data_IF_423834344837
#
_entry.id   IF_423834344837
#
_cell.length_a   1.000
_cell.length_b   1.000
_cell.length_c   1.000
_cell.angle_alpha   90.00
_cell.angle_beta   90.00
_cell.angle_gamma   90.00
#
_symmetry.space_group_name_H-M   'P 1'
#
loop_
_entity.id
_entity.type
_entity.pdbx_description
1 polymer ?
#
# COMPACT_ATOMS: atom_id res chain seq x y z
N UNK A 1 39.29 -4.75 -29.25
CA UNK A 1 39.71 -5.42 -28.23
C UNK A 1 38.26 -5.45 -26.96
N UNK A 2 37.78 -6.26 -26.71
CA UNK A 2 37.08 -6.63 -25.41
C UNK A 2 37.36 -6.58 -24.64
N UNK A 3 37.45 -5.02 -23.82
CA UNK A 3 37.61 -4.75 -22.66
C UNK A 3 36.78 -5.93 -21.12
N UNK A 4 37.03 -6.77 -20.50
CA UNK A 4 36.41 -6.67 -19.81
C UNK A 4 35.87 -5.79 -18.72
N UNK A 5 34.83 -5.50 -18.41
CA UNK A 5 34.74 -3.99 -17.28
C UNK A 5 35.12 -5.00 -15.87
N UNK A 6 35.38 -4.10 -15.02
CA UNK A 6 36.36 -4.82 -13.91
C UNK A 6 35.29 -5.31 -12.91
N UNK A 7 35.83 -6.42 -12.46
CA UNK A 7 35.15 -7.07 -11.49
C UNK A 7 34.35 -6.02 -10.17
N UNK A 8 33.16 -6.44 -9.84
CA UNK A 8 32.62 -5.50 -9.02
C UNK A 8 33.15 -5.85 -7.78
N UNK A 9 33.74 -5.00 -6.98
CA UNK A 9 34.01 -5.55 -5.68
C UNK A 9 32.75 -6.34 -4.78
N UNK A 10 31.64 -5.37 -4.69
CA UNK A 10 30.42 -5.38 -4.23
C UNK A 10 29.51 -6.91 -4.37
N UNK A 11 30.28 -7.32 -5.74
CA UNK A 11 29.61 -8.80 -6.17
C UNK A 11 29.99 -9.52 -5.36
N UNK A 12 31.44 -9.46 -4.40
CA UNK A 12 32.21 -10.15 -3.71
C UNK A 12 31.57 -10.27 -1.99
N UNK A 13 30.94 -9.04 -1.96
CA UNK A 13 30.29 -9.36 -0.39
C UNK A 13 28.66 -10.29 -0.66
N UNK A 14 28.57 -9.86 -2.32
CA UNK A 14 27.12 -10.94 -2.55
C UNK A 14 27.38 -12.13 -2.26
N UNK A 15 28.27 -12.93 -3.05
CA UNK A 15 29.14 -14.22 -2.61
C UNK A 15 29.17 -14.46 -1.12
N UNK A 16 30.00 -13.65 -0.77
CA UNK A 16 29.98 -13.76 1.46
C UNK A 16 29.15 -14.04 1.38
N UNK A 17 27.79 -13.37 1.37
CA UNK A 17 26.35 -13.26 1.67
C UNK A 17 25.56 -14.95 1.61
N UNK A 18 25.97 -15.03 0.31
CA UNK A 18 25.59 -16.36 -0.29
C UNK A 18 26.06 -18.05 0.75
N UNK A 19 27.38 -17.35 1.43
CA UNK A 19 28.06 -18.24 2.13
C UNK A 19 27.84 -18.13 3.75
N UNK A 20 27.25 -17.59 3.79
CA UNK A 20 26.07 -16.95 5.34
C UNK A 20 26.65 -15.64 6.13
N UNK A 21 28.06 -15.42 5.28
CA UNK A 21 28.50 -14.14 5.99
C UNK A 21 27.77 -12.95 5.87
N UNK A 22 27.73 -12.10 7.32
CA UNK A 22 27.47 -10.80 7.63
C UNK A 22 27.69 -9.41 6.86
N UNK A 23 26.93 -8.91 6.33
CA UNK A 23 27.39 -7.52 5.37
C UNK A 23 27.45 -6.57 5.82
N UNK A 24 28.92 -6.18 5.76
CA UNK A 24 29.47 -5.33 6.69
C UNK A 24 28.50 -3.67 6.09
N UNK A 25 28.87 -2.24 6.78
CA UNK A 25 27.82 -1.43 6.45
C UNK A 25 27.96 -0.59 5.02
N UNK A 26 29.84 -0.72 4.87
CA UNK A 26 30.52 -0.59 3.27
C UNK A 26 30.11 -1.12 2.43
N UNK A 27 30.01 -2.36 2.97
CA UNK A 27 29.36 -3.77 1.77
C UNK A 27 27.97 -3.51 0.94
N UNK A 28 27.60 -2.96 1.72
CA UNK A 28 26.07 -2.33 1.89
C UNK A 28 26.21 -1.50 0.76
N UNK A 29 26.55 -0.35 1.47
CA UNK A 29 26.64 0.55 0.25
C UNK A 29 27.09 0.83 -1.03
N UNK A 30 28.21 0.11 -0.62
CA UNK A 30 28.73 -0.47 -1.96
C UNK A 30 27.94 -0.85 -3.11
N UNK A 31 26.91 -2.07 -2.75
CA UNK A 31 26.04 -2.75 -3.32
C UNK A 31 25.31 -1.65 -4.14
N UNK A 32 24.37 -1.14 -2.76
CA UNK A 32 23.24 -0.40 -3.07
C UNK A 32 23.51 1.10 -4.51
N UNK A 33 24.59 1.42 -4.35
CA UNK A 33 25.26 2.25 -4.92
C UNK A 33 25.71 1.80 -6.46
N UNK A 34 26.27 0.49 -6.38
CA UNK A 34 26.06 -0.08 -7.84
C UNK A 34 24.96 -0.95 -8.74
N UNK A 35 24.21 -0.94 -7.66
CA UNK A 35 22.58 -1.49 -8.21
C UNK A 35 22.10 -0.37 -8.81
N UNK A 36 22.44 1.45 -8.43
CA UNK A 36 21.38 2.40 -9.16
C UNK A 36 22.40 2.47 -10.26
N UNK A 37 24.08 2.61 -9.92
CA UNK A 37 24.83 3.20 -11.34
C UNK A 37 24.42 2.00 -12.54
N UNK A 38 23.32 0.78 -12.42
CA UNK A 38 23.25 0.05 -13.17
C UNK A 38 24.04 -0.66 -13.61
N UNK A 39 25.17 -0.86 -12.50
CA UNK A 39 25.87 -2.03 -12.50
C UNK A 39 25.72 -3.59 -12.11
N UNK A 40 25.32 -3.68 -11.89
CA UNK A 40 23.70 -5.30 -11.73
C UNK A 40 23.59 -5.47 -12.59
N UNK A 41 23.54 -6.85 -13.05
CA UNK A 41 22.83 -7.23 -13.98
C UNK A 41 21.54 -8.42 -13.29
N UNK A 42 20.44 -8.61 -14.20
CA UNK A 42 19.32 -8.78 -13.16
C UNK A 42 19.62 -10.68 -12.50
N UNK A 43 20.58 -11.22 -13.00
CA UNK A 43 21.32 -12.20 -12.58
C UNK A 43 22.31 -12.42 -10.80
N UNK A 44 22.65 -10.72 -10.99
CA UNK A 44 23.28 -10.11 -9.56
C UNK A 44 22.41 -9.47 -8.74
N UNK A 45 21.46 -9.23 -8.89
CA UNK A 45 20.38 -8.48 -8.30
C UNK A 45 19.21 -9.64 -7.48
N UNK A 46 19.24 -10.46 -8.59
CA UNK A 46 18.44 -12.12 -8.03
C UNK A 46 19.28 -12.79 -7.04
N UNK A 47 20.89 -12.69 -6.90
CA UNK A 47 21.59 -13.47 -6.09
C UNK A 47 21.61 -12.93 -4.73
N UNK A 48 21.64 -11.52 -4.63
CA UNK A 48 21.73 -10.90 -3.57
C UNK A 48 20.53 -10.88 -3.31
N UNK A 49 19.06 -10.50 -3.91
CA UNK A 49 17.53 -10.61 -2.99
C UNK A 49 17.63 -12.01 -2.65
N UNK A 50 17.79 -13.51 -3.34
CA UNK A 50 17.65 -14.73 -2.56
C UNK A 50 18.21 -14.73 -1.71
N UNK A 51 19.88 -14.67 -1.63
CA UNK A 51 20.99 -14.66 -0.52
C UNK A 51 20.39 -14.08 0.65
N UNK A 52 19.87 -12.69 0.71
CA UNK A 52 19.16 -12.04 1.72
C UNK A 52 17.69 -12.33 2.12
N UNK A 53 17.04 -13.29 1.46
CA UNK A 53 15.56 -13.68 1.72
C UNK A 53 16.20 -14.97 1.90
N UNK A 54 16.62 -16.18 2.05
CA UNK A 54 17.06 -17.35 2.46
C UNK A 54 18.15 -17.03 4.35
N UNK A 55 18.70 -16.02 3.80
CA UNK A 55 19.66 -15.52 4.93
C UNK A 55 18.92 -14.25 5.61
N UNK A 56 17.98 -13.74 6.52
CA UNK A 56 17.54 -12.43 6.62
C UNK A 56 18.46 -11.88 7.32
N UNK A 57 18.14 -10.49 6.71
CA UNK A 57 19.13 -9.57 7.17
C UNK A 57 19.12 -9.14 8.34
N UNK A 58 19.77 -9.49 9.86
CA UNK A 58 19.18 -8.96 11.16
C UNK A 58 19.16 -7.25 11.45
N UNK A 59 18.88 -6.85 12.52
CA UNK A 59 18.51 -5.65 12.65
C UNK A 59 19.95 -4.36 12.33
N UNK A 60 20.92 -5.16 12.66
CA UNK A 60 22.26 -4.14 12.69
C UNK A 60 22.63 -4.03 10.88
N UNK A 61 22.40 -5.31 9.99
CA UNK A 61 22.40 -5.16 9.02
C UNK A 61 20.96 -4.11 8.37
N UNK A 62 19.77 -3.98 8.29
CA UNK A 62 18.98 -3.58 7.89
C UNK A 62 19.22 -1.91 8.16
N UNK A 63 19.46 -1.68 9.37
CA UNK A 63 19.87 -0.18 9.36
C UNK A 63 20.83 0.47 8.15
N UNK A 64 22.29 -0.02 8.37
CA UNK A 64 22.69 0.43 6.93
C UNK A 64 22.15 0.46 5.60
N UNK A 65 21.47 -1.01 5.45
CA UNK A 65 20.94 -0.98 4.42
C UNK A 65 19.44 -0.13 3.87
N UNK A 66 19.10 0.60 5.00
CA UNK A 66 18.50 1.55 4.93
C UNK A 66 19.20 3.25 4.64
N UNK A 67 19.85 3.33 5.31
CA UNK A 67 20.80 4.62 5.28
C UNK A 67 21.18 4.46 3.90
N UNK A 68 21.77 3.41 3.08
CA UNK A 68 22.16 3.44 2.01
C UNK A 68 21.15 3.60 0.64
N UNK A 69 20.10 3.10 0.81
CA UNK A 69 18.97 3.22 -0.16
C UNK A 69 18.55 4.57 -0.01
N UNK A 70 18.38 5.40 1.24
CA UNK A 70 18.21 6.61 1.52
C UNK A 70 19.27 8.15 0.33
N UNK A 71 20.59 7.47 0.81
CA UNK A 71 21.83 7.94 0.55
C UNK A 71 21.62 8.01 -0.52
N UNK A 72 20.93 7.28 -1.81
CA UNK A 72 21.52 7.26 -2.94
C UNK A 72 20.26 8.18 -4.13
N UNK A 73 18.86 8.55 -3.36
CA UNK A 73 18.08 9.21 -3.78
C UNK A 73 17.98 10.70 -3.45
N UNK A 74 17.28 11.09 -3.76
CA UNK A 74 16.69 12.83 -3.67
C UNK A 74 16.15 12.39 -2.37
N UNK A 75 16.13 13.99 -1.64
CA UNK A 75 15.08 14.22 -0.65
C UNK A 75 14.42 15.13 -0.46
N UNK A 76 12.99 15.45 -0.01
CA UNK A 76 12.36 16.35 -0.03
C UNK A 76 12.49 17.18 1.37
N UNK A 77 12.30 18.31 1.54
CA UNK A 77 12.86 18.87 2.40
C UNK A 77 11.04 20.45 2.70
N UNK A 78 10.41 20.17 3.54
CA UNK A 78 9.23 21.07 4.53
C UNK A 78 9.45 21.34 5.03
N UNK A 79 8.81 23.08 4.96
CA UNK A 79 8.43 24.18 6.15
C UNK A 79 7.72 23.65 7.40
N UNK A 80 8.05 22.61 7.93
CA UNK A 80 7.17 22.56 9.00
C UNK A 80 7.95 21.18 10.19
N UNK A 81 7.57 21.55 11.23
CA UNK A 81 8.31 20.76 11.65
C UNK A 81 7.75 19.26 12.26
N UNK A 82 6.31 19.02 11.88
CA UNK A 82 5.58 17.91 12.06
C UNK A 82 5.54 17.59 10.51
N UNK A 83 6.05 16.20 9.42
CA UNK A 83 5.56 15.99 8.33
C UNK A 83 5.02 14.33 8.58
N UNK A 84 3.94 13.87 8.42
CA UNK A 84 3.46 12.95 8.97
C UNK A 84 3.41 12.01 7.29
N UNK A 85 3.34 10.50 7.56
CA UNK A 85 2.80 10.00 6.04
C UNK A 85 2.66 8.15 7.40
N UNK A 86 1.79 7.88 6.08
CA UNK A 86 0.96 6.67 6.32
C UNK A 86 1.20 5.52 5.75
N UNK A 87 1.84 4.22 6.10
CA UNK A 87 2.20 3.26 4.97
C UNK A 87 1.37 2.00 5.47
N UNK A 88 0.79 1.35 4.43
CA UNK A 88 0.65 -0.11 5.03
C UNK A 88 1.16 -1.44 4.55
N UNK A 89 1.84 -2.19 5.04
CA UNK A 89 2.63 -3.59 4.57
C UNK A 89 2.12 -4.35 3.21
N UNK A 90 0.74 -4.01 3.22
CA UNK A 90 0.34 -4.68 1.83
C UNK A 90 -0.41 -6.45 2.20
N UNK A 91 -1.05 -6.88 1.03
CA UNK A 91 -1.30 -7.91 1.31
C UNK A 91 -3.65 -7.96 1.19
N UNK A 92 -4.05 -7.30 1.38
CA UNK A 92 -5.23 -6.66 1.49
C UNK A 92 -5.53 -5.69 -0.09
N UNK A 93 -6.49 -6.44 -1.07
CA UNK A 93 -6.81 -5.72 -1.82
C UNK A 93 -7.89 -4.55 -1.90
N UNK A 94 -8.24 -3.74 -2.01
CA UNK A 94 -8.73 -2.78 -1.62
C UNK A 94 -8.24 -1.77 -1.20
N UNK A 95 -8.39 -1.63 0.35
CA UNK A 95 -7.89 -1.03 1.23
C UNK A 95 -6.82 0.69 1.09
N UNK A 96 -7.75 0.96 0.55
CA UNK A 96 -7.53 2.54 0.12
C UNK A 96 -7.98 3.43 0.71
N UNK A 97 -7.62 3.22 2.40
CA UNK A 97 -7.29 4.39 2.88
C UNK A 97 -6.50 5.28 3.05
N UNK A 98 -5.11 5.33 2.47
CA UNK A 98 -4.78 6.56 2.14
C UNK A 98 -4.96 7.94 1.78
N UNK A 99 -5.78 7.91 0.79
CA UNK A 99 -6.28 9.33 0.24
C UNK A 99 -7.40 9.75 1.59
N UNK A 100 -8.10 9.29 2.00
CA UNK A 100 -8.61 9.67 3.34
C UNK A 100 -8.00 10.11 4.31
N UNK A 101 -6.87 9.19 4.60
CA UNK A 101 -5.33 10.17 5.60
C UNK A 101 -5.16 10.82 4.70
N UNK A 102 -4.91 11.01 4.27
CA UNK A 102 -4.22 12.66 3.59
C UNK A 102 -5.33 13.58 3.75
N UNK A 103 -6.51 13.74 3.06
CA UNK A 103 -7.65 14.44 3.22
C UNK A 103 -8.09 14.94 4.62
N UNK A 104 -7.93 14.12 5.71
CA UNK A 104 -8.60 14.08 6.87
C UNK A 104 -7.01 14.98 7.79
N UNK A 105 -6.05 14.74 7.66
CA UNK A 105 -4.65 15.49 8.16
C UNK A 105 -4.26 16.69 7.63
N UNK A 106 -4.78 16.98 6.44
CA UNK A 106 -4.35 18.03 5.69
C UNK A 106 -5.25 18.89 5.89
N UNK A 107 -6.75 18.83 6.24
CA UNK A 107 -7.79 19.72 6.54
C UNK A 107 -7.42 20.15 7.95
N UNK A 108 -7.04 19.08 9.01
CA UNK A 108 -6.19 19.72 10.22
C UNK A 108 -4.96 20.12 10.28
N UNK A 109 -4.61 20.53 9.17
CA UNK A 109 -2.99 21.49 9.40
C UNK A 109 -1.90 21.13 8.92
N UNK A 110 -1.99 19.19 9.44
CA UNK A 110 -0.45 18.84 8.79
C UNK A 110 -0.34 18.69 7.84
N UNK A 111 1.07 18.47 7.62
CA UNK A 111 1.52 18.44 6.82
C UNK A 111 1.95 16.80 5.95
N UNK A 112 0.95 16.38 4.73
CA UNK A 112 1.12 14.89 4.24
C UNK A 112 1.95 14.80 3.20
N UNK A 113 2.78 15.06 2.55
CA UNK A 113 2.98 14.92 1.55
C UNK A 113 3.49 13.67 0.70
N UNK A 114 1.91 12.87 0.68
CA UNK A 114 2.01 11.37 -0.11
C UNK A 114 2.90 10.60 -1.39
N UNK A 115 3.96 10.27 -1.13
CA UNK A 115 4.04 9.33 -2.50
C UNK A 115 3.68 7.95 -2.50
N UNK A 116 3.48 7.63 -3.95
CA UNK A 116 2.51 6.27 -3.61
C UNK A 116 3.06 5.71 -4.94
N UNK A 117 3.06 3.94 -4.26
CA UNK A 117 3.74 3.21 -5.85
C UNK A 117 2.09 2.86 -6.67
N UNK A 118 2.98 2.84 -7.59
CA UNK A 118 1.54 2.00 -8.35
C UNK A 118 1.43 0.66 -8.02
N UNK A 119 0.75 -0.37 -8.75
CA UNK A 119 -0.06 -1.85 -8.15
C UNK A 119 1.64 -2.53 -8.73
N UNK A 120 1.92 -3.24 -7.75
CA UNK A 120 2.64 -4.11 -7.87
C UNK A 120 2.36 -5.48 -8.01
N UNK A 121 1.80 -6.45 -7.20
CA UNK A 121 1.12 -7.24 -7.23
C UNK A 121 -0.30 -7.17 -7.06
N UNK A 122 -1.20 -6.08 -5.92
CA UNK A 122 -2.31 -6.04 -6.04
C UNK A 122 -3.14 -5.18 -7.33
N UNK A 123 -4.34 -5.93 -6.78
CA UNK A 123 -4.94 -4.83 -8.42
C UNK A 123 -5.08 -3.30 -8.75
N UNK A 124 -4.78 -3.08 -7.85
CA UNK A 124 -4.39 -1.38 -7.94
C UNK A 124 -3.70 -0.62 -6.84
N UNK A 125 -2.55 0.33 -7.45
CA UNK A 125 -2.26 1.11 -5.78
C UNK A 125 -3.13 2.42 -5.51
N UNK A 126 -1.99 2.48 -4.51
CA UNK A 126 -2.69 3.97 -4.29
C UNK A 126 -2.48 5.09 -5.42
N UNK A 127 -1.46 5.66 -6.26
CA UNK A 127 -1.16 5.89 -7.48
C UNK A 127 -1.92 5.90 -8.54
N UNK A 128 -2.42 4.74 -9.06
CA UNK A 128 -3.21 3.52 -9.64
C UNK A 128 -5.08 4.12 -9.91
N UNK A 129 -5.11 4.56 -8.16
CA UNK A 129 -6.78 5.30 -7.72
C UNK A 129 -6.74 6.76 -7.83
N UNK A 130 -5.46 7.09 -7.08
CA UNK A 130 -5.45 8.57 -7.40
C UNK A 130 -5.87 9.22 -8.54
N UNK A 131 -4.61 9.01 -9.68
CA UNK A 131 -4.68 8.70 -11.09
C UNK A 131 -6.32 8.85 -11.52
N UNK A 132 -6.98 8.17 -11.50
CA UNK A 132 -8.63 7.97 -11.85
C UNK A 132 -8.80 9.79 -11.13
N UNK A 133 -8.63 10.26 -10.44
CA UNK A 133 -9.21 11.36 -9.82
C UNK A 133 -8.43 12.49 -10.55
N UNK A 134 -7.34 12.44 -10.45
CA UNK A 134 -6.27 13.84 -10.81
C UNK A 134 -4.94 12.99 -11.28
N UNK A 135 -4.11 14.07 -11.82
CA UNK A 135 -2.83 13.96 -12.19
C UNK A 135 -1.98 13.52 -11.34
N UNK A 136 -1.13 12.06 -10.79
CA UNK A 136 -0.29 11.63 -10.12
C UNK A 136 0.92 12.00 -10.32
N UNK A 137 1.85 12.66 -11.39
CA UNK A 137 2.63 13.10 -11.78
C UNK A 137 3.45 14.50 -12.06
N UNK A 138 2.58 15.08 -11.15
CA UNK A 138 3.19 16.90 -10.95
C UNK A 138 5.22 16.61 -11.48
N UNK A 139 5.60 17.84 -12.07
CA UNK A 139 6.98 17.89 -11.75
C UNK A 139 7.11 18.27 -9.98
N UNK A 140 8.18 18.31 -9.67
CA UNK A 140 8.46 18.51 -7.78
C UNK A 140 8.64 19.74 -7.75
N UNK A 141 8.26 20.87 -8.51
CA UNK A 141 8.00 22.90 -8.16
C UNK A 141 6.60 22.68 -7.99
N UNK A 142 6.11 21.72 -8.80
CA UNK A 142 4.65 21.82 -8.72
C UNK A 142 3.67 21.03 -7.57
N UNK A 143 4.95 19.81 -7.10
CA UNK A 143 4.21 19.17 -5.99
C UNK A 143 4.73 19.97 -4.61
N UNK A 144 5.84 21.05 -4.67
CA UNK A 144 6.28 21.56 -3.87
C UNK A 144 5.15 22.89 -3.13
N UNK A 145 4.80 23.35 -4.31
CA UNK A 145 3.69 23.95 -3.96
C UNK A 145 2.58 24.02 -3.67
N UNK A 146 1.89 22.61 -3.95
CA UNK A 146 0.84 22.30 -4.21
C UNK A 146 0.48 21.59 -2.19
N UNK A 147 1.86 20.88 -1.62
CA UNK A 147 2.08 20.80 -0.20
C UNK A 147 2.18 21.83 0.46
N UNK A 148 2.68 23.17 0.10
CA UNK A 148 2.56 24.61 0.87
C UNK A 148 1.21 24.96 1.11
N UNK A 149 0.79 24.84 -0.64
CA UNK A 149 -1.01 25.89 -0.02
C UNK A 149 -1.62 24.85 0.41
N UNK A 150 -1.93 23.62 0.13
CA UNK A 150 -3.14 22.69 0.35
C UNK A 150 -2.96 21.41 2.18
N UNK A 151 -1.40 22.19 2.25
CA UNK A 151 -0.60 20.78 3.18
C UNK A 151 -0.81 19.53 3.17
N UNK A 152 -0.50 18.87 1.48
CA UNK A 152 -0.75 17.46 1.28
C UNK A 152 -0.69 17.39 -0.43
N UNK A 153 -0.31 16.51 -0.65
CA UNK A 153 -0.64 15.46 -2.08
C UNK A 153 -0.86 14.22 -1.79
N UNK A 154 -1.09 13.53 -3.33
CA UNK A 154 -1.14 12.27 -3.39
C UNK A 154 -0.26 12.10 -5.04
N UNK A 155 0.86 11.86 -4.88
CA UNK A 155 1.71 11.62 -6.23
C UNK A 155 2.34 10.00 -6.05
N UNK A 156 2.43 9.85 -7.66
CA UNK A 156 3.16 8.36 -7.69
C UNK A 156 5.04 8.89 -7.36
N UNK A 157 5.46 8.09 -6.43
CA UNK A 157 6.55 8.25 -6.04
C UNK A 157 7.83 8.28 -7.44
N UNK A 158 7.49 7.25 -8.33
CA UNK A 158 8.58 7.26 -9.21
C UNK A 158 9.01 8.77 -9.93
N UNK A 159 8.39 9.87 -10.47
CA UNK A 159 8.64 10.95 -10.90
C UNK A 159 9.79 11.95 -9.86
N UNK A 160 9.68 11.48 -8.04
CA UNK A 160 10.47 12.09 -7.53
C UNK A 160 11.72 11.28 -6.98
N UNK A 161 12.25 10.11 -7.90
CA UNK A 161 13.25 9.53 -7.46
C UNK A 161 13.63 9.33 -6.27
N UNK A 162 13.09 8.84 -5.41
CA UNK A 162 13.08 9.58 -3.74
C UNK A 162 14.06 7.66 -3.30
N UNK A 163 13.86 6.74 -4.27
CA UNK A 163 14.40 5.59 -3.25
C UNK A 163 15.10 4.73 -4.93
N UNK A 164 15.76 5.42 -6.02
CA UNK A 164 15.82 4.53 -7.10
C UNK A 164 16.34 3.23 -6.95
N UNK A 165 17.40 2.54 -5.88
CA UNK A 165 17.33 1.38 -5.23
C UNK A 165 16.44 0.44 -5.23
N UNK A 166 15.43 1.15 -4.50
CA UNK A 166 14.32 0.20 -4.19
C UNK A 166 13.47 -0.52 -5.36
N UNK A 167 13.36 0.62 -6.29
CA UNK A 167 12.63 0.74 -7.62
C UNK A 167 13.27 -0.42 -8.42
N UNK A 168 14.53 -0.58 -8.74
CA UNK A 168 15.38 -1.45 -8.67
C UNK A 168 15.19 -2.79 -8.68
N UNK A 169 15.41 -2.70 -7.40
CA UNK A 169 15.12 -4.40 -6.40
C UNK A 169 14.14 -5.02 -6.22
N UNK A 170 12.89 -4.10 -6.61
CA UNK A 170 11.49 -4.38 -6.68
C UNK A 170 11.02 -5.07 -7.98
N UNK A 171 11.60 -4.62 -8.68
CA UNK A 171 11.81 -4.96 -10.45
C UNK A 171 11.74 -6.39 -10.44
N UNK A 172 12.94 -6.70 -9.81
CA UNK A 172 13.23 -8.19 -9.73
C UNK A 172 12.69 -9.35 -8.56
N UNK A 173 12.48 -8.51 -7.46
CA UNK A 173 11.80 -9.27 -6.20
C UNK A 173 10.46 -9.76 -6.72
N UNK A 174 9.81 -9.04 -7.52
CA UNK A 174 8.06 -9.24 -7.97
C UNK A 174 8.18 -10.32 -8.76
N UNK A 175 9.02 -10.86 -9.74
CA UNK A 175 8.82 -12.01 -10.71
C UNK A 175 9.32 -13.29 -9.68
N UNK A 176 10.45 -12.66 -8.28
CA UNK A 176 10.50 -14.48 -7.75
C UNK A 176 9.73 -14.34 -6.49
N UNK A 177 8.77 -13.65 -6.15
CA UNK A 177 8.06 -13.32 -5.02
C UNK A 177 8.69 -13.97 -3.81
N UNK A 178 9.94 -12.83 -3.69
CA UNK A 178 10.55 -12.96 -2.48
C UNK A 178 9.94 -11.96 -1.89
N UNK A 179 10.11 -12.28 -0.50
CA UNK A 179 10.00 -11.42 0.83
C UNK A 179 10.68 -11.62 1.64
N UNK A 180 11.69 -10.70 1.93
CA UNK A 180 12.41 -10.31 3.00
C UNK A 180 12.41 -9.42 4.56
N UNK A 181 11.88 -9.51 5.29
CA UNK A 181 11.95 -8.53 6.46
C UNK A 181 12.79 -7.33 6.83
N UNK A 182 13.97 -7.79 6.32
CA UNK A 182 14.65 -5.93 7.05
C UNK A 182 14.45 -5.82 5.00
N UNK A 183 14.69 -6.73 3.72
CA UNK A 183 14.57 -5.53 2.60
C UNK A 183 13.27 -4.56 2.95
N UNK A 184 11.63 -5.34 2.87
CA UNK A 184 10.97 -4.58 3.44
C UNK A 184 10.83 -3.88 4.27
N UNK A 185 11.51 -3.77 5.50
CA UNK A 185 11.59 -2.41 6.21
C UNK A 185 12.72 -1.43 5.81
N UNK A 186 13.64 -1.73 5.25
CA UNK A 186 14.50 -0.71 4.26
C UNK A 186 13.88 -0.39 3.11
N UNK A 187 13.00 -1.20 2.48
CA UNK A 187 12.15 -0.40 1.32
C UNK A 187 11.17 0.52 1.82
N UNK A 188 10.73 0.39 2.89
CA UNK A 188 9.54 0.94 3.37
C UNK A 188 10.08 2.83 3.90
N UNK A 189 10.84 2.17 5.11
CA UNK A 189 11.28 3.78 5.92
C UNK A 189 12.40 4.74 4.77
N UNK A 190 13.33 3.77 3.64
CA UNK A 190 14.01 4.96 2.65
C UNK A 190 12.99 5.88 2.40
N UNK A 191 12.05 5.21 1.34
CA UNK A 191 10.70 6.16 0.77
C UNK A 191 10.61 6.97 1.83
N UNK A 192 10.04 6.96 2.75
CA UNK A 192 9.42 8.19 3.63
C UNK A 192 10.33 9.07 4.21
N UNK A 193 11.90 8.38 4.89
CA UNK A 193 12.37 9.88 4.87
C UNK A 193 13.14 10.03 3.46
N UNK A 194 13.36 9.86 2.99
CA UNK A 194 13.53 10.16 1.41
C UNK A 194 12.24 11.78 1.30
N UNK A 195 10.90 11.24 1.63
CA UNK A 195 9.89 11.87 1.67
C UNK A 195 10.05 13.17 2.13
N UNK A 196 11.07 13.07 3.13
CA UNK A 196 10.95 14.24 4.13
C UNK A 196 10.36 14.00 5.52
N UNK A 197 9.49 13.15 5.57
CA UNK A 197 8.18 12.57 6.52
C UNK A 197 9.38 12.47 7.95
N UNK A 198 8.70 12.79 9.21
CA UNK A 198 10.04 12.92 10.48
C UNK A 198 8.58 11.74 11.30
N UNK A 199 7.36 11.68 11.09
CA UNK A 199 6.37 10.63 11.45
C UNK A 199 6.07 9.79 10.58
N UNK A 200 4.97 8.24 11.18
CA UNK A 200 5.04 7.63 9.88
C UNK A 200 4.31 6.64 10.97
N UNK A 201 2.82 6.60 10.57
CA UNK A 201 1.71 5.25 10.94
C UNK A 201 1.94 4.39 10.20
N UNK A 202 2.50 3.20 10.81
CA UNK A 202 2.67 1.65 9.85
C UNK A 202 1.28 0.76 10.31
N UNK A 203 0.89 0.47 9.13
CA UNK A 203 -0.20 -0.28 9.56
C UNK A 203 -0.04 -1.96 8.98
N UNK A 204 0.29 -2.75 9.68
CA UNK A 204 0.31 -4.14 9.55
C UNK A 204 -0.85 -4.77 9.49
N UNK A 205 -1.77 -5.14 8.80
CA UNK A 205 -3.10 -6.04 8.58
C UNK A 205 -2.65 -7.51 8.68
N UNK A 206 -3.44 -7.96 9.50
CA UNK A 206 -3.21 -9.49 9.92
C UNK A 206 -3.90 -10.51 9.20
N UNK A 207 -3.77 -11.51 9.02
CA UNK A 207 -5.16 -12.50 7.93
C UNK A 207 -4.35 -13.72 7.66
N UNK A 208 -5.17 -14.83 7.09
CA UNK A 208 -4.62 -15.72 6.66
C UNK A 208 -3.89 -16.26 5.55
N UNK A 209 -4.74 -15.07 4.50
CA UNK A 209 -4.04 -14.79 3.48
C UNK A 209 -4.08 -12.92 3.05
N UNK A 210 -3.39 -12.67 4.21
CA UNK A 210 -2.63 -11.13 3.86
C UNK A 210 -0.94 -11.66 4.01
N UNK A 211 -0.17 -10.41 3.62
CA UNK A 211 1.13 -10.60 3.89
C UNK A 211 1.28 -11.22 5.17
N UNK A 212 1.12 -10.48 5.62
CA UNK A 212 1.31 -11.20 7.32
C UNK A 212 0.12 -11.58 8.27
N UNK A 213 0.13 -13.17 8.66
CA UNK A 213 -0.19 -14.26 8.68
C UNK A 213 -0.28 -14.55 10.04
N UNK A 214 0.08 -14.19 10.97
CA UNK A 214 0.06 -14.28 12.53
C UNK A 214 0.65 -12.93 13.23
N UNK A 215 -0.11 -12.82 14.54
CA UNK A 215 0.45 -11.96 15.82
C UNK A 215 1.92 -12.10 15.94
N UNK A 216 2.63 -13.26 15.79
CA UNK A 216 3.60 -13.89 16.23
C UNK A 216 4.78 -12.70 15.31
N UNK A 217 4.21 -13.26 13.96
CA UNK A 217 4.70 -12.41 12.90
C UNK A 217 4.58 -10.98 12.29
N UNK A 218 3.66 -10.26 12.89
CA UNK A 218 3.68 -9.26 12.90
C UNK A 218 4.17 -8.14 14.22
N UNK A 219 4.14 -9.19 15.18
CA UNK A 219 4.63 -8.32 16.68
C UNK A 219 6.61 -8.52 16.36
N UNK A 220 7.41 -9.63 15.42
CA UNK A 220 8.29 -9.57 14.81
C UNK A 220 8.85 -8.34 14.04
N UNK A 221 8.29 -8.12 12.91
CA UNK A 221 8.01 -7.36 11.97
C UNK A 221 8.04 -5.88 12.66
N UNK A 222 7.10 -5.54 13.56
CA UNK A 222 6.70 -4.34 14.16
C UNK A 222 8.35 -4.11 15.11
N UNK A 223 8.85 -4.62 15.96
CA UNK A 223 9.95 -4.78 16.65
C UNK A 223 11.34 -4.35 15.39
N UNK A 224 11.03 -4.96 14.27
CA UNK A 224 12.31 -4.54 13.55
C UNK A 224 12.55 -3.33 12.82
N UNK A 225 10.68 -3.03 12.15
CA UNK A 225 10.54 -1.91 11.87
C UNK A 225 11.04 -0.06 13.26
N UNK A 226 10.45 -0.58 14.56
CA UNK A 226 10.62 -0.13 15.70
C UNK A 226 11.86 0.35 15.81
N UNK A 227 12.70 -0.24 15.45
CA UNK A 227 14.36 -0.50 15.87
C UNK A 227 14.79 0.16 14.77
N UNK A 228 14.79 0.08 13.54
CA UNK A 228 15.13 0.92 12.27
C UNK A 228 15.18 2.16 12.75
N UNK A 229 13.56 2.65 12.92
CA UNK A 229 13.05 3.97 12.50
C UNK A 229 13.54 4.66 13.61
N UNK A 230 13.98 4.35 14.82
CA UNK A 230 14.72 4.88 15.86
C UNK A 230 16.06 5.26 15.68
N UNK A 231 16.68 4.60 14.57
CA UNK A 231 18.15 4.85 14.49
C UNK A 231 18.34 5.86 12.95
N UNK A 232 16.61 6.13 12.54
CA UNK A 232 16.57 6.48 11.20
C UNK A 232 15.91 8.38 11.75
N UNK A 233 16.04 8.21 13.29
CA UNK A 233 15.56 9.44 13.82
C UNK A 233 13.94 9.87 13.30
N UNK A 234 13.21 8.49 12.75
CA UNK A 234 11.94 8.39 12.17
C UNK A 234 10.74 8.22 13.72
N UNK A 235 10.18 8.97 13.75
CA UNK A 235 8.64 8.89 14.61
C UNK A 235 8.11 7.84 14.28
N UNK A 236 7.69 6.03 14.79
CA UNK A 236 7.06 5.16 14.47
C UNK A 236 5.63 5.23 15.38
N UNK A 237 4.69 5.13 14.82
CA UNK A 237 3.65 4.47 15.50
C UNK A 237 3.23 2.87 14.68
N UNK A 238 2.54 1.98 15.50
CA UNK A 238 2.87 0.37 14.73
C UNK A 238 1.44 0.61 14.96
N UNK A 239 0.38 0.12 13.88
CA UNK A 239 -0.64 -0.45 14.24
C UNK A 239 -1.42 -1.75 13.75
N UNK A 240 -1.53 -2.93 14.28
CA UNK A 240 -2.08 -3.78 13.85
C UNK A 240 -3.37 -4.19 13.72
N UNK A 241 -3.85 -4.42 12.42
CA UNK A 241 -5.41 -4.29 12.18
C UNK A 241 -5.85 -6.02 11.50
N UNK A 242 -6.59 -5.72 10.96
CA UNK A 242 -7.74 -7.06 10.88
C UNK A 242 -7.49 -7.15 9.06
N UNK A 243 -6.96 -8.18 8.67
CA UNK A 243 -6.40 -8.44 7.60
C UNK A 243 -7.16 -9.77 6.79
N UNK A 244 -8.51 -10.25 7.48
CA UNK A 244 -8.39 -11.20 6.62
C UNK A 244 -10.01 -11.13 5.71
N UNK A 245 -9.89 -10.10 5.47
CA UNK A 245 -10.55 -9.84 4.06
C UNK A 245 -10.18 -8.23 3.58
N UNK A 246 -11.04 -8.88 2.22
CA UNK A 246 -10.76 -6.85 1.65
C UNK A 246 -11.37 -5.72 2.34
N UNK A 247 -10.59 -4.42 2.02
CA UNK A 247 -11.33 -3.48 3.29
C UNK A 247 -11.90 -2.38 2.20
N UNK A 248 -12.97 -1.94 2.14
CA UNK A 248 -13.61 -1.71 0.83
C UNK A 248 -14.49 -2.78 0.34
N UNK A 249 -15.50 -2.00 -1.04
CA UNK A 249 -16.19 -3.02 -1.65
C UNK A 249 -15.55 -3.09 -2.95
N UNK A 250 -14.89 -2.35 -3.44
CA UNK A 250 -14.07 -1.65 -4.72
C UNK A 250 -12.85 -2.53 -4.74
N UNK A 251 -12.51 -2.85 -6.05
CA UNK A 251 -11.15 -3.68 -5.85
C UNK A 251 -10.83 -3.68 -7.59
N UNK A 252 -9.91 -2.45 -7.42
CA UNK A 252 -10.07 -1.80 -8.80
C UNK A 252 -9.66 -0.70 -9.12
N UNK A 253 -8.75 0.58 -9.90
CA UNK A 253 -8.81 1.59 -9.78
C UNK A 253 -10.03 2.43 -9.48
N UNK A 254 -10.83 2.32 -10.39
CA UNK A 254 -12.06 3.01 -10.60
C UNK A 254 -12.96 2.85 -9.59
N UNK A 255 -13.01 1.53 -8.96
CA UNK A 255 -13.84 0.98 -7.74
C UNK A 255 -13.79 0.93 -7.01
N UNK A 256 -11.98 1.75 -6.91
CA UNK A 256 -11.49 1.48 -5.09
C UNK A 256 -11.66 3.56 -4.86
N UNK A 257 -11.61 4.40 -6.32
CA UNK A 257 -11.81 5.70 -6.04
C UNK A 257 -13.39 5.88 -6.02
N UNK A 258 -14.30 5.11 -6.80
CA UNK A 258 -15.27 5.43 -6.05
C UNK A 258 -15.60 5.14 -4.50
N UNK A 259 -15.25 3.85 -3.87
CA UNK A 259 -15.33 3.85 -2.73
C UNK A 259 -14.48 4.81 -1.79
N UNK A 260 -13.21 5.47 -1.98
CA UNK A 260 -12.77 6.63 -1.54
C UNK A 260 -13.59 8.22 -1.43
N UNK A 261 -14.62 8.14 -2.66
CA UNK A 261 -15.25 9.11 -2.68
C UNK A 261 -16.48 9.42 -2.20
N UNK A 262 -16.79 7.95 -2.25
CA UNK A 262 -18.82 7.67 -1.23
C UNK A 262 -18.04 7.75 0.23
N UNK A 263 -17.23 7.57 1.00
CA UNK A 263 -16.45 7.51 2.63
C UNK A 263 -16.47 9.51 2.75
N UNK A 264 -15.87 10.01 1.94
CA UNK A 264 -15.80 11.67 1.70
C UNK A 264 -17.11 12.04 1.82
N UNK A 265 -17.83 11.86 0.90
CA UNK A 265 -18.84 12.00 0.87
C UNK A 265 -20.05 11.97 2.16
N UNK A 266 -19.99 10.91 3.20
CA UNK A 266 -20.40 10.35 3.99
C UNK A 266 -22.07 9.58 3.24
N UNK A 267 -21.59 9.13 2.06
CA UNK A 267 -22.56 8.69 1.23
C UNK A 267 -23.38 7.13 1.66
N UNK A 268 -24.79 6.82 1.91
CA UNK A 268 -24.87 6.09 2.49
C UNK A 268 -24.62 4.59 2.22
N UNK A 269 -24.07 4.14 0.59
CA UNK A 269 -23.52 3.33 0.32
C UNK A 269 -21.78 3.21 0.36
N UNK A 270 -21.51 3.53 1.83
CA UNK A 270 -20.08 4.27 2.20
C UNK A 270 -19.55 2.88 2.60
N UNK A 271 -18.51 2.29 2.21
CA UNK A 271 -17.99 0.89 2.79
C UNK A 271 -17.31 1.38 4.14
N UNK A 272 -18.21 0.72 5.34
CA UNK A 272 -17.68 0.91 6.86
C UNK A 272 -16.53 0.62 7.08
N UNK A 273 -16.22 -0.47 7.03
CA UNK A 273 -14.74 -1.27 7.16
C UNK A 273 -13.63 -0.31 6.70
N UNK A 274 -13.49 0.15 5.07
CA UNK A 274 -12.86 1.50 5.00
C UNK A 274 -12.71 2.97 5.72
N UNK A 275 -13.94 3.35 6.18
CA UNK A 275 -14.02 4.44 6.87
C UNK A 275 -13.52 4.20 8.49
N UNK A 276 -13.86 3.54 9.23
CA UNK A 276 -13.53 2.78 10.23
C UNK A 276 -11.73 2.71 9.90
N UNK A 277 -11.29 2.18 9.03
CA UNK A 277 -9.85 1.85 9.31
C UNK A 277 -9.04 3.36 9.07
N UNK A 278 -9.36 4.03 7.95
CA UNK A 278 -9.24 5.27 7.41
C UNK A 278 -9.03 6.10 9.11
N UNK A 279 -10.03 6.39 9.43
CA UNK A 279 -9.92 7.58 10.43
C UNK A 279 -9.59 6.78 11.86
N UNK A 280 -9.20 5.84 12.46
CA UNK A 280 -8.21 5.63 13.12
C UNK A 280 -6.80 5.88 12.88
N UNK A 281 -6.64 5.45 11.60
CA UNK A 281 -4.99 5.51 10.95
C UNK A 281 -4.55 7.15 10.92
N UNK A 282 -5.89 8.07 10.42
CA UNK A 282 -5.70 9.47 10.87
C UNK A 282 -5.94 10.24 11.94
N UNK A 283 -6.73 9.06 13.26
CA UNK A 283 -6.68 9.49 14.08
C UNK A 283 -5.01 9.50 15.10
N UNK A 284 -4.32 8.67 14.52
CA UNK A 284 -3.29 8.42 15.15
C UNK A 284 -1.95 9.03 14.49
N UNK A 285 -2.40 9.79 13.29
CA UNK A 285 -1.76 10.44 13.07
C UNK A 285 -1.50 12.02 13.91
N UNK A 286 -2.85 11.95 13.64
CA UNK A 286 -3.14 13.97 14.31
C UNK A 286 -2.91 13.89 15.62
N UNK A 287 -2.79 12.95 16.34
CA UNK A 287 -2.23 12.90 17.65
C UNK A 287 -0.84 12.92 17.80
N UNK A 288 0.12 13.18 16.73
CA UNK A 288 1.14 13.42 16.46
C UNK A 288 1.55 15.23 16.84
N UNK A 289 0.40 16.06 16.23
CA UNK A 289 0.25 17.26 16.72
C UNK A 289 0.32 17.68 18.34
N UNK A 290 1.13 18.52 19.06
CA UNK A 290 1.15 18.50 20.17
C UNK A 290 0.41 19.52 20.90
N UNK A 291 -0.49 19.98 20.07
CA UNK A 291 -1.87 20.55 20.74
C UNK A 291 -2.96 19.93 20.81
N UNK A 292 -2.78 18.34 20.16
CA UNK A 292 -4.15 17.22 20.51
C UNK A 292 -3.39 16.29 21.14
N UNK A 293 -4.81 16.25 22.39
CA UNK A 293 -4.86 15.49 23.27
C UNK A 293 -4.70 13.40 22.57
N UNK A 294 -3.79 13.10 23.41
CA UNK A 294 -3.90 11.46 23.00
C UNK A 294 -5.10 10.89 23.75
N UNK A 295 -5.44 10.35 22.50
CA UNK A 295 -6.72 9.48 22.48
C UNK A 295 -8.28 10.51 21.82
N UNK A 296 -7.52 11.76 21.75
CA UNK A 296 -8.75 12.86 20.93
C UNK A 296 -9.06 12.20 19.78
N UNK A 297 -7.89 11.86 18.96
CA UNK A 297 -7.56 11.81 17.71
C UNK A 297 -8.30 11.36 16.87
N UNK A 298 -8.63 10.10 17.16
CA UNK A 298 -10.11 9.33 16.59
C UNK A 298 -10.99 10.41 16.43
N UNK A 299 -11.48 11.08 17.58
CA UNK A 299 -13.03 11.79 17.67
C UNK A 299 -12.78 13.39 16.56
N UNK A 300 -11.56 13.68 16.12
CA UNK A 300 -11.44 14.88 15.43
C UNK A 300 -11.45 14.55 14.31
N UNK A 301 -10.65 13.26 13.76
CA UNK A 301 -10.73 12.98 12.45
C UNK A 301 -11.72 12.75 11.90
N UNK A 302 -13.17 12.25 12.77
CA UNK A 302 -14.64 11.62 12.51
C UNK A 302 -15.26 12.70 12.22
N UNK A 303 -14.61 14.21 13.68
CA UNK A 303 -15.45 15.61 13.17
C UNK A 303 -15.35 15.91 11.20
N UNK A 304 -13.68 15.70 11.04
CA UNK A 304 -13.72 16.48 9.98
C UNK A 304 -14.21 15.80 8.72
N UNK A 305 -14.06 14.19 8.75
CA UNK A 305 -14.62 13.24 7.83
C UNK A 305 -16.34 14.13 7.84
N UNK A 306 -16.73 13.99 8.82
CA UNK A 306 -18.58 13.89 9.05
C UNK A 306 -19.13 15.56 8.52
N UNK A 307 -18.21 16.58 9.05
CA UNK A 307 -18.50 17.73 8.56
C UNK A 307 -17.89 18.48 6.96
N UNK A 308 -17.71 17.38 6.36
CA UNK A 308 -17.14 17.37 5.02
C UNK A 308 -16.09 17.90 4.63
N UNK A 309 -14.87 18.32 5.80
CA UNK A 309 -13.60 19.29 5.63
C UNK A 309 -12.79 18.61 5.16
N UNK A 310 -12.68 17.25 5.02
CA UNK A 310 -11.96 16.22 4.63
C UNK A 310 -12.53 15.97 2.91
N UNK A 311 -13.51 16.14 2.35
CA UNK A 311 -14.20 16.02 1.18
C UNK A 311 -13.63 17.23 0.25
N UNK A 312 -13.66 18.58 1.38
CA UNK A 312 -13.40 19.75 0.66
C UNK A 312 -12.10 20.07 0.54
N UNK A 313 -10.96 19.22 1.43
CA UNK A 313 -9.50 19.60 1.03
C UNK A 313 -9.71 18.52 -0.05
N UNK A 314 -9.89 17.18 0.01
CA UNK A 314 -9.92 16.34 -1.34
C UNK A 314 -10.13 16.71 -2.74
N UNK A 315 -11.13 17.66 -2.64
CA UNK A 315 -11.62 18.54 -3.83
C UNK A 315 -10.19 19.27 -4.21
N UNK A 316 -10.22 20.48 -3.06
CA UNK A 316 -9.07 21.22 -3.78
C UNK A 316 -7.48 20.65 -3.73
N UNK A 317 -7.07 19.02 -3.53
CA UNK A 317 -6.07 18.72 -3.81
C UNK A 317 -6.16 17.95 -5.19
N UNK A 318 -7.28 17.39 -5.63
CA UNK A 318 -7.56 17.39 -7.06
C UNK A 318 -7.70 18.15 -8.02
N UNK A 319 -8.10 19.76 -7.86
CA UNK A 319 -7.98 20.75 -8.20
C UNK A 319 -6.68 21.16 -8.43
N UNK A 320 -5.45 21.18 -7.29
CA UNK A 320 -4.47 21.61 -7.89
C UNK A 320 -3.56 20.65 -8.21
N UNK A 321 -3.61 19.52 -8.16
CA UNK A 321 -2.87 18.57 -9.41
C UNK A 321 -3.34 18.34 -10.26
N UNK A 322 -4.51 18.87 -10.85
CA UNK A 322 -5.49 18.51 -12.20
C UNK A 322 -6.05 17.24 -12.29
N UNK A 323 -7.90 17.71 -11.56
CA UNK A 323 -8.80 17.04 -12.45
C UNK A 323 -8.99 16.21 -13.17
N UNK A 324 -9.37 14.65 -12.90
CA UNK A 324 -9.66 14.11 -14.14
C UNK A 324 -10.95 14.03 -14.57
N UNK A 325 -11.70 14.85 -14.07
CA UNK A 325 -13.31 15.01 -13.90
C UNK A 325 -14.24 13.63 -13.86
N UNK A 326 -13.65 12.85 -13.01
CA UNK A 326 -14.52 11.74 -12.36
C UNK A 326 -15.82 11.55 -11.76
N UNK A 327 -16.98 11.01 -12.88
CA UNK A 327 -17.94 10.86 -11.54
C UNK A 327 -18.05 9.35 -10.93
N UNK A 328 -18.10 9.67 -9.25
CA UNK A 328 -18.13 8.62 -8.88
C UNK A 328 -19.18 7.54 -8.32
N UNK A 329 -20.62 9.06 -8.93
CA UNK A 329 -21.88 8.22 -8.92
C UNK A 329 -22.24 7.02 -10.05
N UNK A 330 -21.77 7.39 -11.44
CA UNK A 330 -21.52 6.83 -12.51
C UNK A 330 -20.36 6.64 -13.14
N UNK A 331 -19.43 5.38 -12.03
CA UNK A 331 -18.52 5.00 -12.63
C UNK A 331 -17.89 4.51 -13.89
N UNK A 332 -16.83 4.75 -15.10
CA UNK A 332 -16.73 4.25 -16.44
C UNK A 332 -16.49 2.96 -15.82
N UNK A 333 -16.79 1.95 -15.66
CA UNK A 333 -16.43 0.17 -15.76
C UNK A 333 -17.07 -0.37 -16.73
N UNK A 334 -15.73 -1.01 -16.64
CA UNK A 334 -15.89 -2.20 -17.82
C UNK A 334 -17.46 -2.56 -18.44
N UNK A 335 -17.71 -2.31 -19.43
CA UNK A 335 -19.19 -3.18 -20.04
C UNK A 335 -19.39 -4.38 -20.04
N UNK A 336 -18.17 -5.32 -20.27
CA UNK A 336 -18.93 -6.54 -19.89
C UNK A 336 -18.80 -6.94 -18.09
N UNK A 337 -19.16 -8.06 -18.06
CA UNK A 337 -19.84 -8.35 -16.60
C UNK A 337 -20.11 -9.58 -16.10
N UNK A 338 -19.73 -10.29 -15.26
CA UNK A 338 -20.57 -11.20 -14.99
C UNK A 338 -21.02 -11.42 -12.91
N UNK A 339 -21.54 -12.34 -12.47
CA UNK A 339 -22.02 -12.24 -11.22
C UNK A 339 -21.41 -13.11 -10.65
N UNK A 340 -20.98 -13.93 -9.32
CA UNK A 340 -20.24 -14.73 -8.74
C UNK A 340 -21.79 -14.92 -7.50
N UNK A 341 -22.59 -16.35 -7.87
CA UNK A 341 -23.22 -16.62 -6.95
C UNK A 341 -22.87 -17.10 -5.68
N UNK A 342 -23.42 -16.63 -4.64
CA UNK A 342 -23.57 -18.10 -3.40
C UNK A 342 -24.24 -19.25 -3.81
N UNK A 343 -23.37 -20.67 -3.62
CA UNK A 343 -23.98 -21.91 -4.25
C UNK A 343 -24.25 -22.13 -3.37
N UNK A 344 -24.72 -21.85 -1.71
CA UNK A 344 -25.83 -22.64 -0.84
C UNK A 344 -26.07 -21.93 0.19
N UNK A 345 -26.90 -21.69 1.00
CA UNK A 345 -27.33 -20.95 2.37
C UNK A 345 -25.73 -20.81 3.43
N UNK A 346 -26.00 -19.76 3.98
CA UNK A 346 -25.35 -20.15 5.08
C UNK A 346 -24.33 -18.51 5.21
N UNK A 347 -23.26 -18.53 5.83
CA UNK A 347 -22.76 -17.47 6.33
C UNK A 347 -21.29 -17.21 6.12
N UNK A 348 -20.90 -15.94 5.78
CA UNK A 348 -19.22 -15.70 4.71
C UNK A 348 -18.50 -15.72 6.22
N UNK A 349 -17.70 -16.94 5.97
CA UNK A 349 -16.84 -17.46 7.57
C UNK A 349 -14.98 -17.28 6.78
N UNK A 350 -15.16 -16.86 5.26
CA UNK A 350 -13.59 -16.27 4.93
C UNK A 350 -14.09 -15.84 3.47
N UNK A 351 -12.62 -15.25 3.29
CA UNK A 351 -12.97 -14.28 1.77
C UNK A 351 -11.24 -14.17 1.98
N UNK A 352 -10.64 -15.08 0.34
CA UNK A 352 -9.32 -15.32 0.37
C UNK A 352 -9.18 -14.18 -0.07
N UNK A 353 -8.09 -13.13 -0.02
CA UNK A 353 -7.91 -11.71 -0.51
C UNK A 353 -6.88 -11.99 -1.62
N UNK A 354 -5.83 -13.14 -1.49
CA UNK A 354 -5.33 -13.09 -2.81
C UNK A 354 -5.88 -14.21 -4.23
N UNK A 355 -7.08 -14.64 -4.10
CA UNK A 355 -7.70 -15.26 -4.98
C UNK A 355 -9.08 -14.00 -5.71
N UNK A 356 -8.76 -13.23 -4.80
CA UNK A 356 -10.12 -11.99 -5.29
C UNK A 356 -8.96 -10.99 -5.95
N UNK A 357 -8.18 -10.64 -4.95
CA UNK A 357 -6.70 -9.87 -6.13
C UNK A 357 -6.76 -10.47 -7.39
N UNK A 358 -6.19 -12.04 -7.79
CA UNK A 358 -6.14 -12.26 -8.33
C UNK A 358 -7.68 -12.45 -9.52
N UNK A 359 -8.49 -12.75 -9.52
CA UNK A 359 -9.84 -12.75 -9.92
C UNK A 359 -9.80 -10.97 -10.45
N UNK A 360 -9.54 -9.86 -10.10
CA UNK A 360 -9.50 -8.68 -10.20
C UNK A 360 -8.40 -8.44 -11.28
N UNK A 361 -7.30 -9.01 -10.91
CA UNK A 361 -6.04 -8.51 -12.21
C UNK A 361 -6.44 -9.28 -13.42
N UNK A 362 -6.48 -10.80 -13.40
CA UNK A 362 -7.16 -11.66 -14.71
C UNK A 362 -8.59 -10.71 -15.49
N UNK A 363 -9.19 -9.97 -14.51
CA UNK A 363 -10.45 -8.57 -15.92
C UNK A 363 -9.86 -7.70 -16.00
N UNK A 364 -8.43 -7.62 -16.04
CA UNK A 364 -7.51 -6.57 -16.75
C UNK A 364 -6.89 -5.21 -15.42
N UNK A 365 -7.25 -5.26 -14.15
CA UNK A 365 -6.90 -4.27 -13.02
C UNK A 365 -5.37 -4.98 -12.94
N UNK A 366 -4.48 -3.44 -12.99
CA UNK A 366 -4.72 -2.17 -12.86
C UNK A 366 -4.48 -1.57 -14.32
N UNK A 367 -4.11 -2.41 -15.49
CA UNK A 367 -3.62 -1.79 -16.62
C UNK A 367 -5.32 -0.72 -17.20
N UNK A 368 -6.31 -1.88 -17.24
CA UNK A 368 -7.66 -1.17 -17.33
C UNK A 368 -8.29 -0.69 -16.42
N UNK A 369 -7.82 0.43 -16.02
CA UNK A 369 -8.57 1.36 -14.64
C UNK A 369 -10.34 0.76 -14.61
N UNK A 370 -10.65 0.17 -15.78
CA UNK A 370 -12.29 0.26 -15.80
C UNK A 370 -12.66 -1.14 -14.68
N UNK A 371 -11.83 -2.35 -14.62
CA UNK A 371 -12.11 -3.40 -14.71
C UNK A 371 -11.66 -3.49 -13.42
N UNK A 372 -12.28 -4.74 -12.28
CA UNK A 372 -12.24 -4.98 -11.54
C UNK A 372 -13.07 -6.20 -10.66
N UNK A 373 -13.39 -6.02 -9.43
CA UNK A 373 -14.32 -6.68 -8.65
C UNK A 373 -15.22 -5.75 -7.74
N UNK A 374 -16.25 -6.19 -7.85
CA UNK A 374 -17.32 -5.28 -6.87
C UNK A 374 -17.65 -6.17 -5.91
N UNK A 375 -17.78 -6.42 -4.36
CA UNK A 375 -17.93 -7.14 -3.68
C UNK A 375 -19.13 -6.83 -3.08
N UNK A 376 -20.36 -7.34 -2.97
CA UNK A 376 -21.67 -7.30 -2.35
C UNK A 376 -21.65 -7.96 -0.58
N UNK A 377 -20.94 -8.80 -0.75
CA UNK A 377 -21.26 -9.58 0.59
C UNK A 377 -19.59 -9.83 1.46
N UNK A 378 -19.61 -9.25 2.61
CA UNK A 378 -18.37 -9.48 3.42
C UNK A 378 -18.29 -10.22 4.68
N UNK A 379 -16.84 -10.11 5.28
CA UNK A 379 -17.11 -11.76 6.86
C UNK A 379 -18.38 -11.44 7.11
N UNK A 380 -18.89 -12.31 7.86
CA UNK A 380 -19.95 -12.42 8.58
C UNK A 380 -21.24 -12.43 8.13
N UNK A 381 -21.54 -12.04 6.72
CA UNK A 381 -23.11 -11.70 6.24
C UNK A 381 -23.80 -12.67 5.82
N UNK A 382 -24.71 -13.39 6.33
CA UNK A 382 -25.85 -13.97 6.23
C UNK A 382 -25.85 -13.67 4.45
N UNK A 383 -26.27 -15.15 4.14
CA UNK A 383 -26.21 -15.47 2.41
C UNK A 383 -27.58 -16.58 1.97
N UNK A 384 -28.22 -16.28 1.29
CA UNK A 384 -29.34 -17.66 0.45
C UNK A 384 -28.27 -18.33 -0.40
N UNK A 385 -28.98 -19.35 -1.07
CA UNK A 385 -28.28 -20.20 -2.60
C UNK A 385 -28.55 -18.84 -3.70
N UNK A 386 -27.76 -18.78 -4.33
CA UNK A 386 -28.12 -17.67 -5.31
C UNK A 386 -27.89 -15.79 -5.37
N UNK A 387 -27.81 -16.20 -3.83
CA UNK A 387 -27.01 -14.47 -3.52
C UNK A 387 -25.90 -13.81 -3.83
N UNK A 388 -26.04 -12.47 -4.77
CA UNK A 388 -24.81 -12.04 -5.26
C UNK A 388 -23.68 -11.82 -3.93
N UNK A 389 -22.68 -12.36 -4.22
CA UNK A 389 -21.26 -12.39 -4.01
C UNK A 389 -20.69 -11.71 -4.33
N UNK A 390 -19.98 -11.25 -5.40
CA UNK A 390 -19.43 -10.14 -6.15
C UNK A 390 -19.78 -10.19 -7.62
N UNK A 391 -19.49 -8.91 -8.32
CA UNK A 391 -19.59 -8.85 -9.71
C UNK A 391 -18.14 -8.48 -10.02
N UNK A 392 -18.00 -9.15 -11.23
CA UNK A 392 -16.45 -8.66 -12.07
C UNK A 392 -16.66 -7.75 -13.06
N UNK A 393 -16.75 -7.12 -13.38
CA UNK A 393 -16.18 -6.12 -14.59
C UNK A 393 -14.86 -6.07 -15.31
N UNK A 394 -15.18 -5.99 -17.02
CA UNK A 394 -13.80 -6.11 -17.57
C UNK A 394 -14.53 -5.39 -18.93
N UNK A 395 -12.65 -5.12 -19.58
CA UNK A 395 -13.81 -3.98 -20.52
C UNK A 395 -12.96 -5.74 -22.46
N UNK A 396 -12.17 -6.49 -21.87
CA UNK A 396 -12.28 -7.10 -23.03
C UNK A 396 -12.94 -8.25 -22.63
N UNK A 397 -12.95 -9.58 -23.87
CA UNK A 397 -13.99 -10.64 -23.58
C UNK A 397 -12.88 -11.30 -23.04
N UNK A 398 -11.65 -11.77 -23.51
CA UNK A 398 -10.78 -12.97 -23.33
C UNK A 398 -10.30 -12.61 -21.53
N UNK A 399 -9.84 -11.47 -21.17
CA UNK A 399 -10.11 -11.08 -18.96
C UNK A 399 -11.20 -11.43 -18.90
N UNK A 400 -12.51 -11.04 -19.55
CA UNK A 400 -13.50 -11.57 -18.33
C UNK A 400 -13.20 -12.81 -18.77
N UNK A 401 -13.07 -13.83 -19.59
CA UNK A 401 -13.12 -15.23 -19.84
C UNK A 401 -11.79 -15.92 -18.55
N UNK A 402 -10.99 -15.12 -18.49
CA UNK A 402 -10.04 -15.33 -17.43
C UNK A 402 -9.91 -15.28 -16.51
N UNK A 403 -10.76 -13.91 -15.56
CA UNK A 403 -11.51 -14.46 -14.09
C UNK A 403 -12.51 -14.92 -13.85
N UNK A 404 -13.47 -14.90 -15.33
CA UNK A 404 -14.42 -16.33 -14.95
C UNK A 404 -14.13 -17.77 -14.93
N UNK A 405 -13.32 -18.14 -15.64
CA UNK A 405 -12.36 -19.23 -15.56
C UNK A 405 -11.77 -19.38 -13.49
N UNK A 406 -11.02 -18.98 -13.64
CA UNK A 406 -10.49 -18.84 -11.96
C UNK A 406 -11.42 -18.40 -11.11
N UNK A 407 -12.75 -17.67 -11.37
CA UNK A 407 -13.75 -17.70 -10.08
C UNK A 407 -14.70 -19.22 -9.89
N UNK A 408 -14.73 -19.59 -10.96
CA UNK A 408 -15.41 -20.89 -10.98
C UNK A 408 -14.32 -22.29 -10.34
N UNK A 409 -12.72 -21.79 -10.29
CA UNK A 409 -12.07 -22.68 -9.90
C UNK A 409 -12.10 -22.46 -7.96
N UNK A 410 -12.32 -21.69 -7.63
CA UNK A 410 -12.47 -20.97 -6.42
C UNK A 410 -12.99 -19.54 -6.75
N UNK A 411 -13.85 -19.04 -6.26
CA UNK A 411 -15.09 -17.84 -5.64
C UNK A 411 -14.09 -16.73 -4.80
N UNK A 412 -12.95 -17.55 -3.86
CA UNK A 412 -12.51 -16.98 -2.96
C UNK A 412 -12.91 -16.75 -1.65
N UNK A 413 -14.50 -17.34 -1.57
CA UNK A 413 -15.48 -17.36 -0.79
C UNK A 413 -15.62 -18.77 -0.06
N UNK A 414 -15.47 -18.65 1.43
CA UNK A 414 -15.84 -19.94 1.81
C UNK A 414 -17.29 -19.17 3.33
N UNK A 415 -18.08 -20.47 2.88
CA UNK A 415 -19.69 -20.37 3.31
C UNK A 415 -19.65 -21.49 4.68
N UNK A 416 -20.00 -21.08 5.84
CA UNK A 416 -20.64 -22.00 6.50
C UNK A 416 -21.62 -21.30 7.93
N UNK A 417 -21.51 -21.80 9.11
CA UNK A 417 -22.26 -21.40 10.14
C UNK A 417 -21.93 -20.26 10.63
N UNK A 418 -22.84 -19.69 12.03
CA UNK A 418 -22.44 -18.15 12.11
C UNK A 418 -21.27 -18.71 13.11
N UNK A 419 -21.39 -20.38 14.03
CA UNK A 419 -20.08 -20.35 15.19
C UNK A 419 -18.91 -19.91 14.45
N UNK A 420 -18.54 -20.43 13.05
CA UNK A 420 -17.31 -20.79 12.68
C UNK A 420 -16.20 -19.94 12.22
N UNK A 421 -16.98 -18.59 12.62
CA UNK A 421 -16.47 -17.17 12.29
C UNK A 421 -14.53 -16.96 13.02
N UNK A 422 -14.04 -16.88 12.34
CA UNK A 422 -12.30 -16.55 12.92
C UNK A 422 -12.39 -15.46 13.88
N UNK A 423 -11.71 -15.95 14.47
CA UNK A 423 -12.06 -14.55 16.27
C UNK A 423 -11.01 -13.79 15.14
N UNK A 424 -11.62 -12.18 16.04
CA UNK A 424 -10.55 -11.20 15.08
C UNK A 424 -9.82 -10.59 16.33
N UNK A 425 -8.62 -10.44 15.59
CA UNK A 425 -7.29 -10.17 16.07
C UNK A 425 -6.88 -8.53 15.38
N UNK A 426 -7.44 -8.03 16.89
CA UNK A 426 -7.32 -6.48 16.63
C UNK A 426 -6.81 -5.64 18.20
N UNK A 427 -5.26 -5.61 17.79
CA UNK A 427 -4.37 -4.76 18.59
C UNK A 427 -5.15 -3.14 18.33
N UNK A 428 -5.34 -2.21 19.61
CA UNK A 428 -5.77 -1.11 19.43
C UNK A 428 -4.91 -0.48 20.02
#
# INVERSE_FOLDING_TARGET
QVRHPPLLESLSAVRARIHGHRLQTTELQAIVRDVVDGRYTDVALSAFLTATAVLPLDMQETIPLTRAMVDVGDHLQWQAPIVVDKHCVGGLPGNRTTPLVVAICAANGLVMPKTSSRAITSPAGTADTMEVLANVEPSFERLSEIVREHRGCLAWGGTAHLSPADDILISVERPLSLDSPGQMVASILSKKIAAGSNHLVLDIPIGPTAKVRSMPEAQRLRRLFEYVAQRMHLSLDVVITDGRQPIGNGIGPVLEARDVMRVLENHPLAPQDLRQKALRLAGRLLECDPDIRGGDGFAIARDILDSGRALAQMNALIEAQGSRHFDHHHPPLGKLNFDVLAPADGVVIGIDNLQIARIARLAGAPKVGAAGVDLARKLGDAVAAGDLLYRVHASFQSDLDFARQASAKSSGYQLGQPGQLPHVFVEF
#
